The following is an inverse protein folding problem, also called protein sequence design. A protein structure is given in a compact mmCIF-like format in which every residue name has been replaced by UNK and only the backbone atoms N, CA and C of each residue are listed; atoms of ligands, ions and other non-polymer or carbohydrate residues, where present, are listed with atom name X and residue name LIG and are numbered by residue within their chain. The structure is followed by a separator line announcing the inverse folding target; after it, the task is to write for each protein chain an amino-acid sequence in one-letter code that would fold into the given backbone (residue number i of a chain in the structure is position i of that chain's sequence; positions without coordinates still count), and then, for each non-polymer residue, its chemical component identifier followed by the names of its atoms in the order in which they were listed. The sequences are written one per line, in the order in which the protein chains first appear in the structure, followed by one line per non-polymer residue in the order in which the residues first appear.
data_IF_462177168315
#
_entry.id   IF_462177168315
#
_cell.length_a   1.000
_cell.length_b   1.000
_cell.length_c   1.000
_cell.angle_alpha   90.00
_cell.angle_beta   90.00
_cell.angle_gamma   90.00
#
_symmetry.space_group_name_H-M   'P 1'
#
loop_
_entity.id
_entity.type
_entity.pdbx_description
1 polymer ?
#
# COMPACT_ATOMS: atom_id res chain seq x y z
N UNK A 1 -10.49 -3.69 24.73
CA UNK A 1 -10.02 -4.90 24.26
C UNK A 1 -9.99 -4.72 22.70
N UNK A 2 -8.62 -3.93 22.04
CA UNK A 2 -9.13 -3.37 20.59
C UNK A 2 -7.83 -3.81 19.53
N UNK A 3 -6.61 -4.26 20.36
CA UNK A 3 -5.39 -4.65 19.86
C UNK A 3 -4.65 -6.13 20.00
N UNK A 4 -4.03 -6.52 18.96
CA UNK A 4 -3.72 -7.90 18.15
C UNK A 4 -2.58 -7.44 18.34
N UNK A 5 -1.44 -8.37 18.97
CA UNK A 5 -0.36 -8.28 19.00
C UNK A 5 0.46 -9.77 18.09
N UNK A 6 0.95 -9.39 17.24
CA UNK A 6 1.38 -10.97 16.45
C UNK A 6 2.58 -10.45 16.03
N UNK A 7 4.06 -11.71 15.93
CA UNK A 7 5.40 -11.41 15.14
C UNK A 7 5.08 -11.50 13.69
N UNK A 8 4.28 -12.16 13.11
CA UNK A 8 4.02 -12.37 11.68
C UNK A 8 2.53 -12.94 11.65
N UNK A 9 2.26 -11.83 10.90
CA UNK A 9 1.07 -12.12 9.68
C UNK A 9 0.46 -12.16 8.23
N UNK A 10 -0.18 -12.92 7.41
CA UNK A 10 -0.15 -13.20 6.30
C UNK A 10 -1.15 -12.37 5.75
N UNK A 11 -0.19 -10.96 4.96
CA UNK A 11 -1.46 -9.62 4.80
C UNK A 11 -2.08 -10.21 3.29
N UNK A 12 -1.99 -11.12 2.51
CA UNK A 12 -2.79 -11.88 2.02
C UNK A 12 -4.06 -11.82 2.54
N UNK A 13 -3.65 -12.41 3.78
CA UNK A 13 -4.90 -12.82 4.01
C UNK A 13 -6.22 -11.89 5.14
N UNK A 14 -5.04 -10.79 5.30
CA UNK A 14 -5.29 -9.78 6.76
C UNK A 14 -6.15 -8.73 5.79
N UNK A 15 -5.56 -8.29 5.20
CA UNK A 15 -5.48 -6.79 4.43
C UNK A 15 -7.02 -6.58 3.50
N UNK A 16 -7.51 -7.90 3.05
CA UNK A 16 -8.46 -7.55 2.43
C UNK A 16 -9.98 -7.77 3.67
N UNK A 17 -9.54 -7.36 4.90
CA UNK A 17 -10.44 -7.02 6.00
C UNK A 17 -10.19 -5.75 6.57
N UNK A 18 -8.97 -5.32 6.06
CA UNK A 18 -8.63 -3.79 6.47
C UNK A 18 -9.46 -2.29 6.14
N UNK A 19 -9.59 -1.41 6.62
CA UNK A 19 -10.36 -0.31 6.24
C UNK A 19 -8.77 0.49 5.54
N UNK A 20 -7.44 0.30 5.98
CA UNK A 20 -6.37 1.37 6.16
C UNK A 20 -5.32 0.80 6.14
N UNK A 21 -3.75 0.90 5.97
CA UNK A 21 -2.70 0.01 6.68
C UNK A 21 -1.74 1.27 6.65
N UNK A 22 -1.32 1.17 8.42
CA UNK A 22 0.30 1.55 8.61
C UNK A 22 1.40 0.93 7.91
N UNK A 23 2.24 1.33 7.38
CA UNK A 23 3.28 0.88 6.76
C UNK A 23 4.52 1.79 7.01
N UNK A 24 5.83 0.99 6.35
CA UNK A 24 6.90 1.51 6.18
C UNK A 24 6.81 2.22 4.13
N UNK A 25 5.74 1.31 4.07
CA UNK A 25 5.74 2.00 2.37
C UNK A 25 7.05 0.79 1.54
N UNK A 26 7.31 -0.22 2.14
CA UNK A 26 8.14 -1.07 1.38
C UNK A 26 7.45 -1.82 -0.05
N UNK A 27 7.48 -2.39 -1.16
CA UNK A 27 6.84 -2.77 -2.12
C UNK A 27 5.68 -3.76 -2.34
N UNK A 28 6.28 -4.65 -0.99
CA UNK A 28 5.61 -5.78 -1.42
C UNK A 28 3.62 -5.46 -0.42
N UNK A 29 4.42 -4.75 0.77
CA UNK A 29 3.26 -4.63 1.50
C UNK A 29 2.42 -3.20 0.84
N UNK A 30 3.07 -2.38 0.08
CA UNK A 30 2.32 -1.28 -1.23
C UNK A 30 1.02 -2.40 -1.82
N UNK A 31 1.99 -2.55 -2.42
CA UNK A 31 1.09 -3.54 -4.16
C UNK A 31 0.16 -4.42 -3.23
N UNK A 32 0.63 -5.02 -2.42
CA UNK A 32 -0.51 -5.84 -1.57
C UNK A 32 -2.06 -4.85 -1.16
N UNK A 33 -1.62 -3.93 -0.58
CA UNK A 33 -2.65 -3.09 -0.25
C UNK A 33 -3.23 -2.30 -0.74
N UNK A 34 -2.87 -1.77 -2.22
CA UNK A 34 -3.51 -1.12 -3.40
C UNK A 34 -4.43 -2.07 -4.63
N UNK A 35 -3.79 -3.72 -4.43
CA UNK A 35 -4.52 -4.59 -4.52
C UNK A 35 -5.80 -4.89 -4.21
N UNK A 36 -5.73 -4.48 -3.04
CA UNK A 36 -6.79 -4.66 -1.99
C UNK A 36 -7.79 -3.12 -1.76
N UNK A 37 -7.27 -2.45 -2.85
CA UNK A 37 -7.85 -1.30 -2.62
C UNK A 37 -8.16 -0.62 -1.63
N UNK A 38 -6.55 -0.84 -0.63
CA UNK A 38 -6.28 0.15 0.50
C UNK A 38 -5.80 1.56 0.53
N UNK A 39 -6.04 2.54 1.44
CA UNK A 39 -5.51 3.75 1.41
C UNK A 39 -4.45 3.36 2.35
N UNK A 40 -3.08 3.96 2.52
CA UNK A 40 -2.33 3.39 3.38
C UNK A 40 -1.32 5.00 4.05
N UNK A 41 -0.95 5.02 5.32
CA UNK A 41 -0.60 5.73 5.73
C UNK A 41 1.58 5.43 5.96
N UNK A 42 2.11 5.83 5.20
CA UNK A 42 3.68 5.81 5.02
C UNK A 42 4.58 6.22 6.07
N UNK A 43 5.59 5.43 6.68
CA UNK A 43 6.40 6.13 7.62
C UNK A 43 7.88 5.19 7.24
N UNK A 44 8.34 6.13 5.89
CA UNK A 44 9.52 5.16 5.43
C UNK A 44 11.09 5.28 6.35
N UNK A 45 11.88 4.41 6.19
CA UNK A 45 12.95 4.46 6.79
C UNK A 45 14.28 3.97 6.08
N UNK A 46 14.15 3.53 4.54
CA UNK A 46 14.60 3.71 3.90
C UNK A 46 14.69 3.07 2.78
N UNK A 47 15.98 2.40 1.77
CA UNK A 47 15.81 2.21 0.53
C UNK A 47 15.27 2.73 -0.59
N UNK A 48 13.96 2.24 -1.28
CA UNK A 48 12.69 2.35 -1.85
C UNK A 48 11.53 3.35 -1.41
N UNK A 49 11.64 2.93 -0.06
CA UNK A 49 10.13 3.32 0.87
C UNK A 49 10.33 4.95 0.58
N UNK A 50 10.89 5.66 0.64
CA UNK A 50 10.61 6.99 0.16
C UNK A 50 10.05 7.95 -1.14
N UNK A 51 10.32 6.91 -2.02
CA UNK A 51 9.95 7.13 -3.56
C UNK A 51 8.57 6.45 -3.55
N UNK A 52 8.54 5.35 -2.94
CA UNK A 52 6.81 4.43 -2.98
C UNK A 52 6.16 5.40 -2.12
N UNK A 53 6.40 6.35 -1.01
CA UNK A 53 5.71 7.05 -0.53
C UNK A 53 5.08 8.47 -1.13
N UNK A 54 6.36 9.25 -1.85
CA UNK A 54 5.55 10.22 -2.27
C UNK A 54 4.92 9.35 -3.90
N UNK A 55 4.82 8.50 -4.47
CA UNK A 55 4.22 8.07 -5.48
C UNK A 55 2.85 7.74 -5.20
N UNK A 56 2.50 7.36 -3.76
CA UNK A 56 1.41 6.72 -3.06
C UNK A 56 0.73 8.19 -2.21
N UNK A 57 1.48 9.41 -2.27
CA UNK A 57 0.79 10.38 -1.77
C UNK A 57 0.44 11.46 -3.53
N UNK A 58 1.55 11.20 -4.33
CA UNK A 58 0.87 12.11 -5.75
C UNK A 58 -0.23 11.29 -6.52
N UNK A 59 -0.62 9.96 -6.36
CA UNK A 59 -1.71 9.38 -6.82
C UNK A 59 -3.12 9.33 -5.99
N UNK A 60 -2.95 10.10 -4.66
CA UNK A 60 -4.27 10.14 -3.83
C UNK A 60 -4.58 8.65 -3.30
N UNK A 61 -3.71 7.89 -3.24
CA UNK A 61 -3.74 6.82 -2.14
C UNK A 61 -3.25 6.62 -1.38
N UNK A 62 -2.75 7.61 -0.62
CA UNK A 62 -1.91 7.61 0.54
C UNK A 62 -1.43 8.80 1.20
N UNK A 63 -0.51 8.81 2.42
CA UNK A 63 -0.50 9.71 3.55
C UNK A 63 1.13 9.40 3.70
N UNK A 64 1.88 10.41 4.13
CA UNK A 64 3.23 10.34 5.07
C UNK A 64 3.61 10.53 6.30
N UNK A 65 4.03 10.35 7.08
CA UNK A 65 4.79 10.99 8.35
C UNK A 65 6.33 10.06 8.09
N UNK A 66 7.23 11.19 8.23
CA UNK A 66 8.64 10.94 8.62
C UNK A 66 8.76 10.99 10.17
N UNK A 67 10.06 9.58 10.36
CA UNK A 67 9.86 9.10 11.92
C UNK A 67 9.94 10.56 12.58
N UNK A 68 10.48 11.60 12.88
CA UNK A 68 10.91 12.65 13.73
C UNK A 68 9.34 13.16 13.56
N UNK A 69 8.62 12.99 12.75
CA UNK A 69 6.75 13.28 13.07
C UNK A 69 6.17 12.60 13.40
N UNK A 70 6.83 11.18 13.67
CA UNK A 70 5.74 10.00 14.44
C UNK A 70 5.11 10.47 16.24
N UNK A 71 4.00 10.56 16.19
CA UNK A 71 3.22 10.59 17.50
C UNK A 71 1.90 10.34 17.62
N UNK A 72 1.43 9.73 18.77
CA UNK A 72 0.46 9.04 18.57
C UNK A 72 -0.61 10.07 17.86
N UNK A 73 -1.05 11.46 18.36
CA UNK A 73 -1.72 11.92 18.03
C UNK A 73 -1.68 12.32 16.68
N UNK A 74 -0.54 12.39 15.80
CA UNK A 74 -0.35 12.52 14.41
C UNK A 74 -0.70 11.36 13.52
N UNK A 75 -0.33 10.07 13.96
CA UNK A 75 -0.62 9.17 13.49
C UNK A 75 -2.43 8.78 13.90
N UNK A 76 -2.85 8.89 14.40
CA UNK A 76 -4.27 9.14 14.56
C UNK A 76 -5.07 9.84 13.98
N UNK A 77 -4.53 10.82 13.01
CA UNK A 77 -5.28 12.49 12.43
C UNK A 77 -4.80 11.91 11.10
N UNK A 78 -3.84 11.22 11.32
CA UNK A 78 -3.32 10.87 9.18
C UNK A 78 -4.35 9.93 9.14
N UNK A 79 -4.15 8.80 9.92
CA UNK A 79 -5.85 7.56 9.88
C UNK A 79 -7.11 8.08 9.85
N UNK A 80 -7.16 9.14 10.53
CA UNK A 80 -8.49 9.38 10.24
C UNK A 80 -8.68 9.87 9.02
N UNK A 81 -8.25 10.91 8.25
CA UNK A 81 -7.75 11.39 7.02
C UNK A 81 -8.18 10.68 5.99
N UNK A 82 -7.73 9.22 6.05
CA UNK A 82 -7.83 8.09 4.83
C UNK A 82 -9.07 6.96 5.54
N UNK A 83 -9.85 7.43 6.32
CA UNK A 83 -10.66 6.41 6.47
C UNK A 83 -11.68 7.77 6.80
N UNK A 84 -12.01 9.12 6.52
CA UNK A 84 -12.96 9.70 6.31
C UNK A 84 -13.01 10.76 5.21
N UNK A 85 -11.92 10.86 4.81
CA UNK A 85 -12.09 11.44 2.83
C UNK A 85 -11.93 10.05 2.09
N UNK A 86 -13.44 9.94 1.59
CA UNK A 86 -13.88 9.22 0.55
C UNK A 86 -12.77 9.53 -0.62
N UNK A 87 -12.04 10.44 -1.00
CA UNK A 87 -11.21 10.40 -2.29
C UNK A 87 -10.23 8.94 -1.84
N UNK A 88 -9.55 9.15 -0.87
CA UNK A 88 -8.31 8.17 -0.55
C UNK A 88 -8.76 6.62 -0.78
N UNK A 89 -9.79 6.02 -0.74
CA UNK A 89 -10.61 5.21 -0.89
C UNK A 89 -11.41 4.85 -2.21
N UNK A 90 -11.43 5.89 -3.04
CA UNK A 90 -11.69 5.83 -4.61
C UNK A 90 -10.66 5.94 -5.12
N UNK A 91 -9.42 6.71 -4.67
CA UNK A 91 -8.05 6.52 -5.78
C UNK A 91 -7.32 5.17 -5.61
N UNK A 92 -7.78 4.80 -4.21
CA UNK A 92 -6.89 3.20 -4.15
C UNK A 92 -8.07 2.25 -4.87
N UNK A 93 -9.09 2.33 -4.90
CA UNK A 93 -10.18 1.31 -6.05
C UNK A 93 -9.74 1.56 -7.34
N UNK A 94 -9.39 2.62 -7.79
CA UNK A 94 -9.09 2.81 -9.09
C UNK A 94 -7.35 1.87 -9.36
N UNK A 95 -6.46 2.69 -8.30
CA UNK A 95 -5.31 1.63 -8.68
C UNK A 95 -5.87 0.12 -8.48
N UNK A 96 -6.54 -0.11 -7.73
CA UNK A 96 -6.76 -1.71 -7.69
C UNK A 96 -7.23 -2.59 -9.03
N UNK A 97 -8.09 -1.45 -9.52
CA UNK A 97 -8.75 -2.29 -10.65
C UNK A 97 -7.74 -1.81 -11.85
N UNK A 98 -6.44 -1.33 -11.66
CA UNK A 98 -5.80 -0.96 -12.73
C UNK A 98 -4.48 -1.87 -12.55
N UNK A 99 -3.90 -2.32 -11.39
CA UNK A 99 -3.83 -3.84 -10.59
C UNK A 99 -4.38 -4.76 -11.81
N UNK A 100 -5.94 -4.81 -11.35
CA UNK A 100 -6.72 -6.33 -11.54
C UNK A 100 -6.26 -6.51 -13.61
N UNK A 101 -6.28 -5.51 -13.89
CA UNK A 101 -5.97 -5.66 -15.28
C UNK A 101 -4.98 -5.89 -16.17
N UNK A 102 -3.88 -5.95 -15.43
CA UNK A 102 -2.23 -6.30 -15.62
C UNK A 102 -2.33 -7.98 -15.62
N UNK A 103 -1.51 -8.09 -16.97
CA UNK A 103 -1.37 -9.30 -17.33
C UNK A 103 -0.75 -10.66 -15.91
N UNK A 104 -1.53 -11.63 -16.04
CA UNK A 104 -0.94 -12.62 -14.92
C UNK A 104 0.27 -13.33 -14.95
N UNK A 105 1.25 -13.58 -13.62
CA UNK A 105 2.65 -13.97 -14.21
C UNK A 105 2.45 -14.76 -15.42
N UNK A 106 1.37 -15.61 -15.53
CA UNK A 106 1.86 -16.74 -16.51
C UNK A 106 1.75 -16.56 -17.86
N UNK A 107 0.94 -15.30 -17.94
CA UNK A 107 0.79 -14.60 -19.70
C UNK A 107 1.95 -14.08 -19.93
N UNK A 108 2.91 -13.38 -18.72
CA UNK A 108 4.31 -13.09 -19.09
C UNK A 108 4.99 -13.45 -18.86
N UNK A 109 5.29 -14.85 -18.87
CA UNK A 109 6.43 -15.80 -18.72
C UNK A 109 7.11 -16.13 -20.54
N UNK A 110 6.08 -16.43 -21.54
CA UNK A 110 6.55 -16.74 -22.65
C UNK A 110 7.11 -15.36 -23.80
N UNK A 111 6.55 -14.54 -22.93
CA UNK A 111 7.26 -13.03 -23.47
C UNK A 111 8.85 -13.12 -22.88
N UNK A 112 9.06 -13.11 -22.00
CA UNK A 112 10.31 -13.29 -21.11
C UNK A 112 11.12 -14.14 -21.44
N UNK A 113 10.76 -15.52 -21.83
CA UNK A 113 11.30 -16.43 -22.89
C UNK A 113 11.82 -16.02 -23.83
N UNK A 114 10.99 -15.29 -24.88
CA UNK A 114 11.09 -15.13 -26.22
C UNK A 114 12.28 -14.23 -26.14
N UNK A 115 12.33 -12.90 -24.88
CA UNK A 115 13.33 -11.93 -25.16
C UNK A 115 15.01 -12.23 -24.63
N UNK A 116 14.59 -13.52 -23.68
CA UNK A 116 16.03 -14.47 -23.26
C UNK A 116 16.63 -15.36 -24.34
N UNK A 117 16.31 -15.92 -25.56
CA UNK A 117 16.31 -16.61 -26.31
C UNK A 117 17.06 -15.72 -27.64
N UNK A 118 17.05 -14.48 -27.85
CA UNK A 118 17.66 -13.23 -28.56
C UNK A 118 18.72 -13.02 -28.43
#
# INVERSE_FOLDING_TARGET
DNVRVERYVRHDLLLPRCATVVTHGGAGTMLTALGCGLPMLTIPQGADQYLNAEICARRGVGRTLLTEQVTPTAVREEVGRLLDEPGYRAAASEVAAEIAAMPAADDVVPALESLAAG
#
